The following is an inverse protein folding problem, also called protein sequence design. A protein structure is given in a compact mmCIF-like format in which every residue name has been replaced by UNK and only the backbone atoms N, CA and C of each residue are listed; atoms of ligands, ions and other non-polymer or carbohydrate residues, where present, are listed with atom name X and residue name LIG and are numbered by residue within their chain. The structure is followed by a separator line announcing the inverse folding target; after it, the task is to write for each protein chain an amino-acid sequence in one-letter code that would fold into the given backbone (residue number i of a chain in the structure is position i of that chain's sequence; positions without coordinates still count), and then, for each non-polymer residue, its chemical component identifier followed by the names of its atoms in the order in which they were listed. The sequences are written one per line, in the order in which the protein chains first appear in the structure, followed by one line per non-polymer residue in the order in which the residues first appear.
data_IF_221143874578
#
_entry.id   IF_221143874578
#
_cell.length_a   1.000
_cell.length_b   1.000
_cell.length_c   1.000
_cell.angle_alpha   90.00
_cell.angle_beta   90.00
_cell.angle_gamma   90.00
#
_symmetry.space_group_name_H-M   'P 1'
#
loop_
_entity.id
_entity.type
_entity.pdbx_description
1 polymer ?
#
# COMPACT_ATOMS: atom_id res chain seq x y z
N UNK A 1 35.80 -6.91 -11.92
CA UNK A 1 34.99 -6.23 -12.77
C UNK A 1 33.89 -6.95 -12.33
N UNK A 2 32.40 -6.59 -11.89
CA UNK A 2 31.43 -7.45 -12.76
C UNK A 2 29.93 -6.42 -12.00
N UNK A 3 29.54 -5.21 -13.11
CA UNK A 3 28.95 -4.51 -13.29
C UNK A 3 27.34 -5.44 -13.35
N UNK A 4 26.57 -5.78 -11.98
CA UNK A 4 25.08 -5.99 -12.04
C UNK A 4 24.32 -4.97 -12.34
N UNK A 5 24.17 -4.50 -13.82
CA UNK A 5 23.12 -3.60 -14.21
C UNK A 5 21.81 -3.80 -13.76
N UNK A 6 20.84 -2.97 -12.88
CA UNK A 6 19.61 -2.91 -13.22
C UNK A 6 19.09 -3.34 -14.00
N UNK A 7 17.34 -3.68 -13.42
CA UNK A 7 16.46 -2.79 -13.89
C UNK A 7 15.56 -2.16 -13.06
N UNK A 8 15.72 -1.11 -12.44
CA UNK A 8 14.58 0.22 -11.35
C UNK A 8 13.52 0.20 -12.67
N UNK A 9 12.65 -0.72 -12.82
CA UNK A 9 11.36 0.47 -13.05
C UNK A 9 10.64 1.07 -12.48
N UNK A 10 11.17 1.99 -12.10
CA UNK A 10 10.19 3.50 -11.31
C UNK A 10 9.52 3.83 -12.88
N UNK A 11 8.40 3.69 -13.16
CA UNK A 11 7.27 4.34 -13.61
C UNK A 11 6.62 5.19 -12.57
N UNK A 12 7.56 6.56 -13.17
CA UNK A 12 6.57 7.60 -12.55
C UNK A 12 5.73 8.43 -13.52
N UNK A 13 4.38 8.69 -13.49
CA UNK A 13 3.22 9.01 -13.82
C UNK A 13 3.06 10.35 -14.10
N UNK A 14 3.44 11.08 -15.07
CA UNK A 14 3.09 12.82 -15.32
C UNK A 14 1.64 12.79 -15.57
N UNK A 15 1.64 13.62 -15.13
CA UNK A 15 -0.36 14.35 -15.37
C UNK A 15 -0.28 15.08 -16.72
N UNK A 16 -1.28 14.90 -17.32
CA UNK A 16 -1.87 15.97 -18.31
C UNK A 16 -3.13 16.54 -17.74
N UNK A 17 -3.05 18.02 -17.55
CA UNK A 17 -4.42 18.75 -17.34
C UNK A 17 -5.52 18.41 -18.27
N UNK A 18 -6.00 17.40 -18.49
CA UNK A 18 -7.26 17.67 -19.95
C UNK A 18 -8.69 17.36 -18.41
N UNK A 19 -10.09 17.97 -18.85
CA UNK A 19 -11.39 18.05 -18.12
C UNK A 19 -11.93 17.22 -18.17
N UNK A 20 -11.26 15.93 -18.28
CA UNK A 20 -12.23 14.78 -18.32
C UNK A 20 -12.55 14.18 -16.97
N UNK A 21 -11.99 14.93 -16.14
CA UNK A 21 -11.97 14.11 -14.52
C UNK A 21 -12.93 13.66 -13.93
N UNK A 22 -14.34 13.38 -14.45
CA UNK A 22 -15.67 13.28 -13.67
C UNK A 22 -16.20 11.83 -14.54
N UNK A 23 -15.07 11.52 -15.11
CA UNK A 23 -16.11 9.68 -16.16
C UNK A 23 -15.24 8.85 -15.79
N UNK A 24 -15.57 7.73 -15.54
CA UNK A 24 -15.38 6.80 -15.17
C UNK A 24 -15.16 5.70 -16.16
N UNK A 25 -14.18 4.54 -16.39
CA UNK A 25 -14.59 3.50 -17.42
C UNK A 25 -15.54 2.15 -16.86
N UNK A 26 -15.71 1.48 -18.09
CA UNK A 26 -16.24 0.61 -17.60
C UNK A 26 -16.16 -0.67 -16.52
N UNK A 27 -14.74 -0.36 -15.51
CA UNK A 27 -14.58 -0.92 -14.27
C UNK A 27 -14.38 0.13 -13.25
N UNK A 28 -15.43 1.20 -13.81
CA UNK A 28 -15.38 2.34 -12.56
C UNK A 28 -14.34 2.88 -12.12
N UNK A 29 -13.28 2.98 -13.19
CA UNK A 29 -12.46 4.05 -12.88
C UNK A 29 -11.96 5.19 -13.25
N UNK A 30 -11.68 6.29 -12.51
CA UNK A 30 -11.43 7.48 -13.32
C UNK A 30 -9.66 7.27 -14.15
N UNK A 31 -9.74 8.66 -15.02
CA UNK A 31 -8.41 8.33 -15.76
C UNK A 31 -7.01 8.23 -14.80
N UNK A 32 -6.64 8.53 -13.78
CA UNK A 32 -5.79 8.60 -12.79
C UNK A 32 -5.46 7.03 -12.35
N UNK A 33 -6.52 6.99 -11.97
CA UNK A 33 -6.83 4.84 -11.67
C UNK A 33 -6.24 3.95 -12.74
N UNK A 34 -7.02 4.42 -13.83
CA UNK A 34 -6.71 3.60 -15.17
C UNK A 34 -5.21 3.22 -15.38
N UNK A 35 -4.46 4.64 -15.37
CA UNK A 35 -2.83 4.66 -15.14
C UNK A 35 -2.57 4.03 -14.30
N UNK A 36 -2.63 4.04 -13.53
CA UNK A 36 -1.96 3.16 -12.16
C UNK A 36 -2.15 1.47 -12.38
N UNK A 37 -3.34 1.51 -12.70
CA UNK A 37 -3.90 0.14 -12.82
C UNK A 37 -3.07 -0.14 -14.09
N UNK A 38 -3.36 -0.11 -15.16
CA UNK A 38 -2.42 -0.07 -16.42
C UNK A 38 -0.91 -0.90 -16.47
N UNK A 39 -0.52 -0.30 -15.22
CA UNK A 39 1.17 -0.10 -14.66
C UNK A 39 1.01 -1.69 -13.17
N UNK A 40 -0.42 -2.33 -12.93
CA UNK A 40 -0.27 -3.63 -12.01
C UNK A 40 0.50 -4.20 -12.20
N UNK A 41 1.62 -4.45 -13.42
CA UNK A 41 1.97 -5.91 -13.64
C UNK A 41 3.51 -5.16 -12.80
N UNK A 42 3.67 -4.52 -12.71
CA UNK A 42 5.04 -3.94 -12.05
C UNK A 42 5.35 -4.59 -10.53
N UNK A 43 6.41 -4.89 -10.19
CA UNK A 43 6.69 -4.90 -9.19
C UNK A 43 6.81 -4.26 -8.31
N UNK A 44 7.60 -2.98 -9.08
CA UNK A 44 7.30 -2.06 -7.96
C UNK A 44 6.88 -0.76 -8.66
N UNK A 45 5.65 0.31 -7.70
CA UNK A 45 5.21 1.26 -8.04
C UNK A 45 5.14 2.46 -7.37
N UNK A 46 5.40 3.36 -7.46
CA UNK A 46 5.90 4.97 -7.00
C UNK A 46 4.21 5.58 -7.94
N UNK A 47 3.14 5.92 -7.14
CA UNK A 47 2.05 6.63 -7.37
C UNK A 47 2.62 7.84 -7.00
N UNK A 48 3.03 9.24 -7.72
CA UNK A 48 2.75 10.25 -7.64
C UNK A 48 1.08 10.98 -7.96
N UNK A 49 0.74 11.11 -6.89
CA UNK A 49 -0.35 12.13 -7.36
C UNK A 49 -1.18 12.96 -6.38
N UNK A 50 -1.76 14.23 -6.60
CA UNK A 50 -2.28 15.09 -6.00
C UNK A 50 -3.41 15.01 -4.70
N UNK A 51 -3.59 15.34 -3.49
CA UNK A 51 -4.29 15.15 -2.76
C UNK A 51 -5.83 14.99 -3.46
N UNK A 52 -6.64 14.28 -2.62
CA UNK A 52 -7.72 13.87 -3.71
C UNK A 52 -7.84 13.16 -4.44
N UNK A 53 -6.85 12.82 -5.39
CA UNK A 53 -6.93 12.13 -6.72
C UNK A 53 -8.03 10.91 -6.40
N UNK A 54 -8.23 10.33 -5.96
CA UNK A 54 -8.11 9.00 -5.30
C UNK A 54 -7.14 7.54 -5.66
N UNK A 55 -6.17 8.17 -4.82
CA UNK A 55 -4.94 6.80 -4.84
C UNK A 55 -5.52 6.20 -4.12
N UNK A 56 -6.42 5.80 -3.13
CA UNK A 56 -6.61 4.74 -2.45
C UNK A 56 -7.12 3.86 -2.69
N UNK A 57 -8.10 4.23 -3.69
CA UNK A 57 -9.07 3.46 -4.83
C UNK A 57 -8.72 3.16 -5.81
N UNK A 58 -7.19 3.87 -6.32
CA UNK A 58 -6.13 3.00 -7.33
C UNK A 58 -5.07 2.27 -6.82
N UNK A 59 -4.87 2.10 -5.79
CA UNK A 59 -4.24 1.42 -5.10
C UNK A 59 -4.88 -0.34 -4.65
N UNK A 60 -5.97 0.20 -4.25
CA UNK A 60 -7.26 -1.06 -4.02
C UNK A 60 -7.09 -1.94 -5.33
N UNK A 61 -7.59 -1.51 -6.60
CA UNK A 61 -7.48 -2.06 -7.50
C UNK A 61 -6.09 -2.93 -8.33
N UNK A 62 -4.70 -2.09 -7.65
CA UNK A 62 -3.74 -2.82 -7.99
C UNK A 62 -3.54 -4.07 -7.21
N UNK A 63 -3.89 -4.08 -5.80
CA UNK A 63 -3.78 -4.94 -5.12
C UNK A 63 -4.88 -6.00 -5.17
N UNK A 64 -5.84 -5.35 -5.32
CA UNK A 64 -6.91 -6.58 -5.97
C UNK A 64 -6.47 -7.26 -7.30
N UNK A 65 -5.92 -6.75 -7.53
CA UNK A 65 -5.08 -8.18 -9.07
C UNK A 65 -4.18 -8.63 -8.45
N UNK A 66 -3.50 -8.05 -7.91
CA UNK A 66 -2.53 -9.00 -7.59
C UNK A 66 -2.57 -10.14 -6.48
N UNK A 67 -3.72 -10.04 -6.18
CA UNK A 67 -4.21 -10.86 -4.81
C UNK A 67 -4.49 -11.99 -5.84
N UNK A 68 -5.55 -11.49 -6.65
CA UNK A 68 -6.63 -12.61 -7.63
C UNK A 68 -5.70 -13.04 -9.06
N UNK A 69 -5.26 -12.17 -9.63
CA UNK A 69 -4.86 -12.49 -10.93
C UNK A 69 -3.19 -12.79 -10.86
N UNK A 70 -2.08 -12.69 -9.70
CA UNK A 70 -0.76 -12.75 -9.81
C UNK A 70 -0.11 -13.42 -8.39
N UNK A 71 -0.85 -14.54 -8.12
CA UNK A 71 -0.24 -15.35 -6.98
C UNK A 71 0.24 -14.46 -5.68
N UNK A 72 -0.34 -13.52 -5.30
CA UNK A 72 -0.05 -12.79 -4.08
C UNK A 72 -0.92 -13.39 -2.89
N UNK A 73 -0.21 -13.25 -1.51
CA UNK A 73 -1.14 -13.98 -1.35
C UNK A 73 -2.37 -13.04 -0.10
N UNK A 74 -1.21 -12.18 0.34
CA UNK A 74 -1.89 -10.72 1.30
C UNK A 74 -1.38 -9.62 0.63
N UNK A 75 -2.09 -8.27 0.86
CA UNK A 75 -1.69 -6.97 1.04
C UNK A 75 -1.88 -6.03 2.30
N UNK A 76 -1.01 -6.02 2.73
CA UNK A 76 -0.47 -4.93 4.23
C UNK A 76 -0.43 -3.20 3.29
N UNK A 77 -1.84 -2.11 3.41
CA UNK A 77 -1.61 -1.24 3.30
C UNK A 77 -1.07 -0.27 4.96
N UNK A 78 -0.08 0.71 4.53
CA UNK A 78 0.65 1.42 5.89
C UNK A 78 0.44 3.04 5.41
N UNK A 79 -0.37 3.58 6.38
CA UNK A 79 -0.62 5.24 5.88
C UNK A 79 -0.06 5.79 7.20
N UNK A 80 0.35 6.85 7.30
CA UNK A 80 0.95 7.40 7.83
C UNK A 80 0.10 7.59 9.73
N UNK A 81 -1.16 8.15 9.40
CA UNK A 81 -1.99 7.94 10.36
C UNK A 81 -3.56 7.60 10.60
N UNK A 82 -3.92 7.46 11.58
CA UNK A 82 -5.27 6.53 11.52
C UNK A 82 -6.44 6.93 10.80
N UNK A 83 -6.63 8.51 10.81
CA UNK A 83 -7.66 9.12 10.32
C UNK A 83 -7.61 8.95 8.32
N UNK A 84 -6.66 8.48 7.88
CA UNK A 84 -5.80 8.26 6.32
C UNK A 84 -6.70 6.97 6.46
N UNK A 85 -6.38 6.30 7.33
CA UNK A 85 -6.90 4.63 7.37
C UNK A 85 -8.74 4.84 6.60
N UNK A 86 -9.60 5.09 7.40
CA UNK A 86 -10.53 5.27 6.31
C UNK A 86 -10.60 5.35 5.29
N UNK A 87 -9.63 5.92 4.65
CA UNK A 87 -9.80 5.80 3.37
C UNK A 87 -9.76 4.50 2.29
N UNK A 88 -9.62 3.93 3.24
CA UNK A 88 -9.20 2.19 3.02
C UNK A 88 -10.23 1.36 3.67
N UNK A 89 -11.36 1.79 3.74
CA UNK A 89 -12.37 1.43 4.30
C UNK A 89 -13.16 0.14 3.16
N UNK A 90 -13.71 -0.84 3.58
CA UNK A 90 -14.54 -1.81 3.01
C UNK A 90 -15.47 -1.20 1.57
N UNK A 91 -15.28 -1.69 0.50
CA UNK A 91 -15.78 -0.42 -0.68
C UNK A 91 -15.62 -1.52 -1.99
N UNK A 92 -17.53 -1.59 -2.03
CA UNK A 92 -17.93 -2.73 -3.48
C UNK A 92 -17.46 -1.52 -4.97
N UNK A 93 -16.67 -2.33 -4.98
CA UNK A 93 -15.80 -2.14 -6.58
C UNK A 93 -16.75 -2.77 -7.68
N UNK A 94 -17.19 -3.82 -7.36
CA UNK A 94 -18.08 -5.08 -7.76
C UNK A 94 -19.19 -4.22 -8.49
N UNK A 95 -19.86 -3.32 -8.00
CA UNK A 95 -21.03 -2.59 -8.23
C UNK A 95 -20.52 -1.65 -9.66
N UNK A 96 -19.88 -1.47 -10.00
CA UNK A 96 -18.89 -0.47 -10.72
C UNK A 96 -18.11 -0.48 -11.67
N UNK A 97 -18.16 -2.93 -11.85
CA UNK A 97 -17.90 -3.62 -13.41
C UNK A 97 -16.20 -3.95 -12.87
N UNK A 98 -15.93 -3.98 -11.67
CA UNK A 98 -14.72 -4.49 -11.04
C UNK A 98 -15.00 -6.18 -10.82
N UNK A 99 -13.79 -6.42 -10.89
CA UNK A 99 -13.75 -8.50 -10.52
C UNK A 99 -14.08 -8.72 -8.97
N UNK A 100 -13.66 -7.37 -8.09
CA UNK A 100 -13.41 -8.69 -6.73
C UNK A 100 -13.88 -6.93 -5.70
N UNK A 101 -14.84 -7.11 -4.49
CA UNK A 101 -14.71 -6.39 -3.91
C UNK A 101 -13.45 -5.78 -2.87
N UNK A 102 -13.09 -4.47 -2.26
CA UNK A 102 -12.23 -4.40 -1.55
C UNK A 102 -12.69 -4.35 0.26
N UNK A 103 -12.53 -5.74 0.57
CA UNK A 103 -12.75 -5.83 2.01
C UNK A 103 -11.73 -5.77 3.06
N UNK A 104 -12.24 -5.48 4.15
CA UNK A 104 -11.26 -5.16 5.24
C UNK A 104 -11.98 -5.52 6.90
N UNK A 105 -11.54 -7.11 6.97
CA UNK A 105 -12.38 -6.95 8.32
C UNK A 105 -11.98 -6.23 9.39
N UNK A 106 -12.94 -5.94 10.39
CA UNK A 106 -12.90 -5.33 11.59
C UNK A 106 -11.14 -5.08 12.43
N UNK A 107 -11.29 -6.51 12.62
CA UNK A 107 -9.85 -7.10 13.46
C UNK A 107 -8.15 -6.76 12.32
N UNK A 108 -8.68 -6.63 10.83
CA UNK A 108 -7.39 -6.14 10.40
C UNK A 108 -6.85 -4.65 10.10
N UNK A 109 -8.15 -3.75 10.53
CA UNK A 109 -8.50 -2.63 10.26
C UNK A 109 -7.33 -2.21 11.57
N UNK A 110 -6.13 -1.85 11.66
CA UNK A 110 -5.14 -2.06 12.73
C UNK A 110 -5.28 -0.41 12.73
N UNK A 111 -5.83 0.59 12.40
CA UNK A 111 -5.66 1.95 12.22
C UNK A 111 -7.05 2.68 13.59
N UNK A 112 -7.50 1.63 14.16
CA UNK A 112 -8.95 2.13 15.01
C UNK A 112 -7.99 1.82 16.18
N UNK A 113 -8.51 2.27 17.41
CA UNK A 113 -8.08 2.88 19.20
C UNK A 113 -7.54 1.27 19.38
N UNK A 114 -6.28 1.29 20.44
CA UNK A 114 -5.50 0.12 21.15
C UNK A 114 -4.27 0.05 21.08
N UNK A 115 -3.30 -0.28 21.92
CA UNK A 115 -2.55 -0.17 22.06
C UNK A 115 -1.28 -0.80 20.94
N UNK A 116 0.19 -0.11 20.89
CA UNK A 116 0.83 -0.76 19.98
C UNK A 116 1.61 -2.28 19.86
N UNK A 117 1.44 -3.03 21.35
CA UNK A 117 1.50 -3.76 21.27
C UNK A 117 0.86 -4.93 20.97
N UNK A 118 -0.67 -4.62 21.00
CA UNK A 118 -1.48 -5.69 20.95
C UNK A 118 -1.67 -5.32 19.05
N UNK A 119 -1.69 -4.52 18.92
CA UNK A 119 -1.72 -4.20 17.41
C UNK A 119 -0.61 -5.07 16.29
N UNK A 120 0.82 -5.00 16.93
CA UNK A 120 2.01 -5.69 16.57
C UNK A 120 1.12 -7.46 16.14
N UNK A 121 0.57 -7.97 17.41
CA UNK A 121 0.11 -9.52 17.64
C UNK A 121 -0.89 -9.60 16.74
N UNK A 122 -1.77 -8.60 16.58
CA UNK A 122 -2.75 -8.58 15.32
C UNK A 122 -2.29 -8.58 14.36
N UNK A 123 -1.02 -8.23 14.03
CA UNK A 123 -0.52 -8.45 12.53
C UNK A 123 0.22 -9.31 12.38
N UNK A 124 0.32 -10.24 13.33
CA UNK A 124 1.09 -11.29 13.29
C UNK A 124 0.59 -12.50 12.99
N UNK A 125 -0.51 -12.25 13.50
CA UNK A 125 -1.96 -13.16 13.53
C UNK A 125 -2.45 -13.02 12.02
N UNK A 126 -2.55 -11.85 11.45
CA UNK A 126 -2.52 -11.96 10.26
C UNK A 126 -1.96 -12.67 9.07
N UNK A 127 -0.99 -12.17 9.33
CA UNK A 127 0.32 -12.95 8.53
C UNK A 127 0.19 -14.40 8.08
N UNK A 128 -0.47 -14.64 9.72
CA UNK A 128 -0.04 -16.59 9.56
C UNK A 128 -1.75 -17.01 9.40
N UNK A 129 -2.62 -16.31 9.22
CA UNK A 129 -3.76 -16.32 9.22
C UNK A 129 -5.04 -16.37 7.83
N UNK A 130 -5.96 -16.68 7.07
CA UNK A 130 -6.42 -16.94 5.48
C UNK A 130 -6.82 -15.57 4.93
N UNK A 131 -6.68 -14.37 6.28
CA UNK A 131 -7.69 -13.30 5.52
C UNK A 131 -6.33 -12.42 4.52
N UNK A 132 -6.81 -11.73 3.71
CA UNK A 132 -5.98 -11.61 2.69
C UNK A 132 -5.60 -9.96 2.77
N UNK A 133 -6.16 -9.24 3.61
CA UNK A 133 -6.27 -7.85 3.87
C UNK A 133 -6.20 -7.18 5.15
N UNK A 134 -4.70 -6.16 4.74
CA UNK A 134 -4.56 -5.87 6.19
C UNK A 134 -4.42 -4.39 6.06
N UNK A 135 -4.94 -3.08 6.76
CA UNK A 135 -4.57 -1.83 6.95
C UNK A 135 -3.91 -1.22 8.19
N UNK A 136 -3.02 -0.39 8.35
CA UNK A 136 -2.15 -0.26 9.58
C UNK A 136 -1.60 0.86 9.75
N UNK A 137 -0.72 1.72 10.40
CA UNK A 137 -0.37 3.01 10.76
C UNK A 137 1.40 2.63 10.36
N UNK A 138 2.01 3.35 9.89
CA UNK A 138 3.55 2.97 9.69
C UNK A 138 4.37 2.80 10.44
N UNK A 139 3.55 3.02 11.85
CA UNK A 139 4.70 2.67 13.41
C UNK A 139 4.39 1.65 13.42
N UNK A 140 2.62 0.94 13.19
CA UNK A 140 2.36 -0.09 13.45
C UNK A 140 3.43 -1.70 12.67
N UNK A 141 3.27 -1.10 11.26
CA UNK A 141 4.51 -1.92 10.56
C UNK A 141 5.82 -1.60 10.38
N UNK A 142 6.42 -0.57 11.36
CA UNK A 142 7.77 -0.60 11.37
C UNK A 142 8.06 -1.67 13.05
N UNK A 143 6.88 -1.44 14.08
CA UNK A 143 7.26 -2.44 15.01
C UNK A 143 6.94 -3.97 14.88
N UNK A 144 6.07 -3.88 13.75
CA UNK A 144 6.11 -5.61 13.04
C UNK A 144 7.40 -6.19 12.35
N UNK A 145 7.84 -5.25 12.19
CA UNK A 145 9.13 -5.81 10.98
C UNK A 145 10.19 -5.64 12.20
N UNK A 146 10.29 -4.92 13.47
CA UNK A 146 11.23 -5.62 14.07
C UNK A 146 11.20 -6.80 15.14
N UNK A 147 10.28 -7.19 14.61
CA UNK A 147 9.98 -8.52 15.28
C UNK A 147 9.77 -10.02 14.54
N UNK A 148 9.61 -9.72 13.01
CA UNK A 148 9.25 -10.59 12.07
C UNK A 148 10.73 -10.62 11.48
N UNK A 149 10.48 -12.45 10.62
CA UNK A 149 11.70 -12.05 9.92
C UNK A 149 11.51 -11.84 7.97
N UNK A 150 12.22 -10.97 7.57
CA UNK A 150 11.90 -11.10 6.03
C UNK A 150 11.01 -12.07 5.17
N UNK A 151 11.05 -12.88 5.44
CA UNK A 151 10.52 -13.60 5.31
C UNK A 151 9.25 -14.05 5.22
N UNK A 152 8.90 -13.77 6.28
CA UNK A 152 7.36 -13.62 6.77
C UNK A 152 6.54 -12.94 5.55
N UNK A 153 7.14 -12.05 5.17
CA UNK A 153 6.22 -11.10 3.91
C UNK A 153 6.25 -11.63 2.58
N UNK A 154 6.76 -12.98 2.83
CA UNK A 154 7.04 -13.27 1.04
C UNK A 154 5.88 -13.64 0.36
N UNK A 155 5.46 -13.40 -0.59
CA UNK A 155 4.37 -13.30 -1.50
C UNK A 155 2.90 -12.01 -1.28
N UNK A 156 3.05 -11.02 -0.23
CA UNK A 156 2.93 -9.83 0.35
C UNK A 156 3.01 -9.07 -0.65
N UNK A 157 2.35 -7.87 -0.81
CA UNK A 157 2.01 -6.63 -1.51
C UNK A 157 2.11 -5.73 -0.24
N UNK A 158 3.52 -4.80 -0.05
CA UNK A 158 3.41 -3.67 0.75
C UNK A 158 3.31 -2.41 0.04
N UNK A 159 1.44 -2.01 0.10
CA UNK A 159 1.60 -0.76 0.05
C UNK A 159 1.37 0.73 1.07
N UNK A 160 2.45 1.16 0.54
CA UNK A 160 2.76 2.35 1.40
C UNK A 160 2.55 3.71 0.92
N UNK A 161 1.85 4.03 1.64
CA UNK A 161 0.80 5.90 1.72
C UNK A 161 1.80 6.58 1.97
N UNK A 162 1.95 7.91 1.11
CA UNK A 162 2.82 8.93 1.39
C UNK A 162 4.19 8.92 2.41
N UNK A 163 4.93 7.99 1.13
CA UNK A 163 6.44 7.62 1.67
C UNK A 163 7.22 8.63 1.25
N UNK A 164 7.18 10.05 1.02
CA UNK A 164 7.70 11.08 1.00
C UNK A 164 7.84 11.76 2.42
N UNK A 165 7.05 11.43 3.38
CA UNK A 165 7.29 11.14 5.01
C UNK A 165 8.59 11.00 5.69
N UNK A 166 8.53 8.96 4.74
CA UNK A 166 9.03 8.17 6.06
C UNK A 166 10.71 8.49 5.51
N UNK A 167 11.02 9.15 3.98
CA UNK A 167 12.20 9.53 3.70
C UNK A 167 12.93 10.28 4.62
N UNK A 168 12.13 11.55 5.01
CA UNK A 168 12.58 13.05 5.70
C UNK A 168 12.70 11.98 7.20
N UNK A 169 12.12 10.95 8.04
CA UNK A 169 12.34 10.23 9.54
C UNK A 169 13.34 9.67 9.27
N UNK A 170 13.93 8.73 8.15
CA UNK A 170 15.19 8.19 7.89
C UNK A 170 16.27 9.23 8.34
N UNK A 171 16.22 10.13 7.71
CA UNK A 171 17.30 11.12 7.39
C UNK A 171 17.78 11.47 8.94
N UNK A 172 16.90 12.05 9.95
CA UNK A 172 17.16 12.25 10.95
C UNK A 172 17.33 11.46 12.45
N UNK A 173 16.85 10.47 11.60
CA UNK A 173 17.52 8.98 12.62
C UNK A 173 18.45 8.40 12.07
N UNK A 174 19.42 8.54 10.88
CA UNK A 174 20.84 8.50 10.77
C UNK A 174 21.87 10.28 11.24
N UNK A 175 20.92 11.01 11.35
CA UNK A 175 22.18 11.47 12.54
C UNK A 175 22.40 11.81 13.77
N UNK A 176 21.85 10.84 14.59
CA UNK A 176 22.03 10.60 15.94
C UNK A 176 22.41 9.35 16.73
N UNK A 177 23.51 8.64 16.05
CA UNK A 177 23.78 7.78 15.71
C UNK A 177 25.61 7.49 15.56
N UNK A 178 26.44 7.89 15.84
CA UNK A 178 28.13 7.50 15.80
C UNK A 178 28.64 8.68 14.81
N UNK A 179 29.45 9.84 15.39
CA UNK A 179 30.05 9.72 16.33
C UNK A 179 30.96 8.74 17.27
N UNK A 180 31.88 8.08 16.66
CA UNK A 180 32.54 6.97 17.60
C UNK A 180 33.06 5.87 16.83
N UNK A 181 34.26 6.21 16.78
CA UNK A 181 35.13 5.03 15.83
C UNK A 181 34.22 3.64 15.35
#
# INVERSE_FOLDING_TARGET
MNAIKKPINIVDVTYAKTKASVNTDALGMRDMQQRVFAKRDAQHLLVKAPPASGKSRALMFVALDKLYNQGRRKVIVAVPERSIGASFASTALSKFGFFADWEIKPEHNLCDAGSSAGKVDAFIQFLEGPDATLVCTHATLRFAFEKLAPESFNGTVLAIDEFHHVSADIESSRSARSCAT
#
